data_IF_235474312257
#
_entry.id   IF_235474312257
#
_cell.length_a   1.000
_cell.length_b   1.000
_cell.length_c   1.000
_cell.angle_alpha   90.00
_cell.angle_beta   90.00
_cell.angle_gamma   90.00
#
_symmetry.space_group_name_H-M   'P 1'
#
loop_
_entity.id
_entity.type
_entity.pdbx_description
1 polymer ?
#
# COMPACT_ATOMS: atom_id res chain seq x y z
N UNK A 1 -10.49 -17.26 -5.08
CA UNK A 1 -9.73 -16.79 -4.55
C UNK A 1 -8.67 -17.05 -4.39
N UNK A 2 -7.76 -16.33 -5.11
CA UNK A 2 -6.28 -16.78 -5.82
C UNK A 2 -5.57 -16.89 -4.30
N UNK A 3 -4.95 -17.68 -3.56
CA UNK A 3 -3.98 -17.44 -2.35
C UNK A 3 -2.55 -16.59 -2.91
N UNK A 4 -2.57 -15.10 -2.60
CA UNK A 4 -1.38 -14.88 -3.18
C UNK A 4 -0.55 -15.03 -1.96
N UNK A 5 0.29 -15.90 -2.04
CA UNK A 5 1.70 -15.64 -1.23
C UNK A 5 1.78 -14.51 -1.01
N UNK A 6 2.16 -13.72 0.78
CA UNK A 6 3.09 -12.61 0.89
C UNK A 6 3.96 -13.22 1.87
N UNK A 7 5.13 -13.48 1.13
CA UNK A 7 6.27 -14.49 1.50
C UNK A 7 7.56 -12.85 2.17
N UNK A 8 7.47 -12.46 0.89
CA UNK A 8 8.53 -11.26 0.48
C UNK A 8 7.74 -10.05 0.23
N UNK A 9 8.26 -9.13 0.87
CA UNK A 9 7.83 -7.23 0.91
C UNK A 9 9.31 -6.65 0.92
N UNK A 10 9.23 -6.14 -0.59
CA UNK A 10 10.19 -5.29 -0.75
C UNK A 10 9.58 -3.87 -0.29
N UNK A 11 11.17 -3.17 0.16
CA UNK A 11 10.53 -1.31 0.95
C UNK A 11 11.72 -0.46 -0.46
N UNK A 12 10.39 0.55 -1.21
CA UNK A 12 11.35 1.31 -1.90
C UNK A 12 10.94 2.77 -1.36
N UNK A 13 12.47 3.53 -1.43
CA UNK A 13 11.70 4.81 -1.51
C UNK A 13 11.38 5.36 -2.64
N UNK A 14 10.08 6.53 -2.62
CA UNK A 14 9.41 6.74 -3.56
C UNK A 14 10.19 7.83 -4.55
N UNK A 15 11.13 8.58 -3.66
CA UNK A 15 11.90 9.21 -4.33
C UNK A 15 13.06 8.48 -5.43
N UNK A 16 13.47 7.09 -4.91
CA UNK A 16 14.32 6.69 -5.75
C UNK A 16 14.14 6.51 -7.05
N UNK A 17 14.63 6.73 -8.01
CA UNK A 17 13.98 5.99 -9.40
C UNK A 17 14.98 4.92 -10.17
N UNK A 18 16.10 4.88 -9.83
CA UNK A 18 16.63 3.65 -10.02
C UNK A 18 16.36 2.40 -9.23
N UNK A 19 15.54 2.50 -7.98
CA UNK A 19 15.48 1.47 -7.18
C UNK A 19 14.10 1.29 -8.10
N UNK A 20 12.98 1.93 -8.36
CA UNK A 20 11.88 1.63 -9.27
C UNK A 20 11.95 1.50 -10.40
N UNK A 21 13.34 1.64 -11.08
CA UNK A 21 13.18 0.78 -12.13
C UNK A 21 13.53 -0.30 -12.30
N UNK A 22 14.08 -0.88 -11.01
CA UNK A 22 15.01 -2.24 -10.83
C UNK A 22 13.91 -3.37 -10.46
N UNK A 23 13.37 -2.75 -9.08
CA UNK A 23 12.93 -3.42 -8.27
C UNK A 23 11.93 -5.12 -8.58
N UNK A 24 11.31 -4.77 -9.65
CA UNK A 24 10.18 -5.87 -10.31
C UNK A 24 11.52 -7.19 -10.68
N UNK A 25 12.94 -6.42 -10.62
CA UNK A 25 13.97 -7.91 -10.82
C UNK A 25 13.81 -9.00 -9.89
N UNK A 26 14.19 -8.46 -9.06
CA UNK A 26 13.97 -9.39 -7.77
C UNK A 26 12.68 -10.53 -7.35
N UNK A 27 11.50 -10.02 -8.15
CA UNK A 27 10.68 -10.68 -8.18
C UNK A 27 9.87 -11.19 -6.81
N UNK A 28 9.78 -9.65 -6.07
CA UNK A 28 9.48 -10.09 -4.72
C UNK A 28 7.59 -10.33 -4.84
N UNK A 29 6.85 -10.58 -3.75
CA UNK A 29 5.58 -10.54 -3.79
C UNK A 29 4.85 -9.78 -3.71
N UNK A 30 4.91 -8.83 -3.22
CA UNK A 30 4.50 -7.52 -2.57
C UNK A 30 5.73 -6.48 -2.58
N UNK A 31 5.33 -4.84 -2.96
CA UNK A 31 6.68 -3.88 -2.98
C UNK A 31 5.73 -2.69 -2.16
N UNK A 32 6.42 -2.35 -1.29
CA UNK A 32 6.37 -1.00 -0.43
C UNK A 32 6.77 0.37 -1.31
N UNK A 33 6.17 0.76 -1.88
CA UNK A 33 6.26 2.30 -2.47
C UNK A 33 6.20 3.23 -1.15
N UNK A 34 7.71 4.08 -0.52
CA UNK A 34 7.62 4.86 0.41
C UNK A 34 7.53 6.43 0.09
N UNK A 35 6.35 6.81 0.53
CA UNK A 35 6.51 7.98 0.19
C UNK A 35 6.11 9.08 1.92
N UNK A 36 6.46 8.11 2.61
CA UNK A 36 6.60 8.97 3.97
C UNK A 36 7.97 9.18 4.48
N UNK A 37 8.90 8.69 5.62
CA UNK A 37 10.10 8.92 6.05
C UNK A 37 11.24 8.95 4.94
N UNK A 38 11.28 8.28 4.03
CA UNK A 38 12.04 7.85 2.67
C UNK A 38 12.27 8.73 2.11
N UNK A 39 11.64 10.01 2.16
CA UNK A 39 11.59 10.96 1.23
C UNK A 39 11.74 12.42 1.99
N UNK A 40 12.29 13.04 0.90
CA UNK A 40 12.67 14.41 1.77
C UNK A 40 11.39 15.41 1.46
N UNK A 41 11.54 15.80 2.32
CA UNK A 41 10.38 17.17 1.72
C UNK A 41 10.23 18.27 0.53
N UNK A 42 10.99 18.37 0.33
CA UNK A 42 11.12 19.05 -1.22
C UNK A 42 11.02 17.73 -1.94
N UNK A 43 11.36 16.49 -2.16
CA UNK A 43 10.74 15.58 -3.12
C UNK A 43 9.63 14.93 -3.15
N UNK A 44 8.97 15.20 -2.55
CA UNK A 44 7.62 14.81 -2.00
C UNK A 44 6.74 14.52 -3.31
N UNK A 45 6.63 15.83 -4.31
CA UNK A 45 5.92 16.09 -5.55
C UNK A 45 6.65 15.20 -6.81
N UNK A 46 8.09 15.27 -6.48
CA UNK A 46 8.85 14.25 -7.57
C UNK A 46 8.39 12.72 -7.08
N UNK A 47 8.15 12.55 -6.37
CA UNK A 47 8.76 11.30 -5.66
C UNK A 47 6.79 10.34 -6.00
N UNK A 48 5.46 11.24 -6.02
CA UNK A 48 4.70 11.10 -6.15
C UNK A 48 4.40 10.88 -7.63
N UNK A 49 4.88 11.78 -8.29
CA UNK A 49 5.01 11.41 -9.91
C UNK A 49 5.79 10.36 -9.82
N UNK A 50 7.02 9.68 -9.91
CA UNK A 50 7.86 8.46 -9.78
C UNK A 50 6.97 7.56 -9.58
N UNK A 51 6.49 7.09 -8.66
CA UNK A 51 5.28 6.14 -7.90
C UNK A 51 4.08 6.04 -8.93
N UNK A 52 3.28 7.37 -9.52
CA UNK A 52 2.73 6.21 -10.29
C UNK A 52 2.70 6.28 -11.81
N UNK A 53 4.32 6.81 -12.09
CA UNK A 53 4.55 5.93 -13.52
C UNK A 53 5.21 4.30 -13.15
N UNK A 54 5.63 4.06 -11.78
CA UNK A 54 6.02 3.04 -11.19
C UNK A 54 4.67 2.08 -11.59
N UNK A 55 3.53 2.46 -10.89
CA UNK A 55 2.40 1.88 -10.66
C UNK A 55 1.71 1.59 -12.25
N UNK A 56 1.75 2.52 -12.82
CA UNK A 56 1.54 2.46 -14.53
C UNK A 56 2.37 1.54 -15.62
N UNK A 57 3.12 0.69 -14.56
CA UNK A 57 4.47 0.34 -15.72
C UNK A 57 4.14 -1.64 -15.88
N UNK A 58 4.02 -2.20 -17.23
CA UNK A 58 3.93 -3.56 -17.10
C UNK A 58 4.22 -4.41 -16.31
N UNK A 59 5.60 -4.60 -15.99
CA UNK A 59 6.50 -5.22 -14.93
C UNK A 59 5.60 -4.93 -13.34
N UNK A 60 4.94 -4.13 -13.07
CA UNK A 60 4.08 -4.22 -12.06
C UNK A 60 2.73 -5.19 -11.26
N UNK A 61 2.16 -5.25 -12.89
CA UNK A 61 1.13 -6.01 -12.64
C UNK A 61 0.62 -6.92 -12.04
N UNK A 62 2.17 -7.75 -11.81
CA UNK A 62 1.98 -9.09 -11.19
C UNK A 62 2.51 -9.58 -9.92
N UNK A 63 2.71 -8.48 -9.61
CA UNK A 63 3.24 -7.72 -8.12
C UNK A 63 1.85 -7.12 -7.32
N UNK A 64 2.07 -7.45 -5.87
CA UNK A 64 1.19 -6.31 -4.78
C UNK A 64 1.75 -5.30 -4.61
N UNK A 65 1.15 -4.31 -5.23
CA UNK A 65 1.55 -3.37 -5.20
C UNK A 65 1.09 -2.26 -3.65
N UNK A 66 1.98 -1.72 -2.78
CA UNK A 66 1.88 -1.07 -1.49
C UNK A 66 1.92 0.27 -1.85
N UNK A 67 1.38 1.46 -1.41
CA UNK A 67 1.95 2.79 -1.35
C UNK A 67 1.92 3.33 0.37
N UNK A 68 2.86 3.26 1.02
CA UNK A 68 2.67 4.28 2.09
C UNK A 68 2.36 5.57 1.89
N UNK A 69 1.59 5.85 2.04
CA UNK A 69 1.23 8.03 2.40
C UNK A 69 2.05 8.29 3.67
N UNK A 70 2.12 9.67 3.14
CA UNK A 70 1.80 10.25 4.82
C UNK A 70 0.57 10.47 5.41
N UNK A 71 0.54 11.68 6.83
CA UNK A 71 -0.54 10.98 7.62
C UNK A 71 -1.47 12.27 6.40
N UNK A 72 -3.04 11.71 6.65
CA UNK A 72 -3.86 12.44 6.45
C UNK A 72 -4.24 13.99 7.01
N UNK A 73 -3.51 14.20 8.01
CA UNK A 73 -3.40 15.58 8.60
C UNK A 73 -2.28 16.53 8.58
N UNK A 74 -1.52 15.57 7.09
CA UNK A 74 -0.29 16.67 6.61
C UNK A 74 -0.63 16.85 5.22
N UNK A 75 -0.21 17.94 5.11
CA UNK A 75 -0.60 18.54 3.48
C UNK A 75 -0.25 17.92 2.46
N UNK A 76 0.62 16.91 2.74
CA UNK A 76 1.08 15.44 1.57
C UNK A 76 0.05 14.40 1.18
N UNK A 77 -0.26 14.09 2.46
CA UNK A 77 -1.55 12.85 2.97
C UNK A 77 -2.20 12.45 1.84
N UNK A 78 -3.32 13.77 1.94
CA UNK A 78 -4.25 13.79 1.06
C UNK A 78 -3.80 13.68 -0.99
N UNK A 79 -2.59 14.09 -0.96
CA UNK A 79 -2.16 14.19 -2.73
C UNK A 79 -1.44 13.06 -2.69
N UNK A 80 -0.86 12.60 -2.15
CA UNK A 80 0.02 10.77 -2.17
C UNK A 80 -1.40 9.77 -2.28
N UNK A 81 -2.72 10.32 -1.40
CA UNK A 81 -3.91 9.47 -1.49
C UNK A 81 -4.21 9.85 -2.88
N UNK A 82 -4.50 10.82 -3.37
CA UNK A 82 -4.71 11.26 -4.67
C UNK A 82 -3.68 10.08 -5.86
N UNK A 83 -2.72 10.32 -5.81
CA UNK A 83 -2.16 10.22 -6.81
C UNK A 83 -1.88 8.48 -6.58
N UNK A 84 -1.61 7.55 -5.47
CA UNK A 84 -2.10 6.49 -5.84
C UNK A 84 -2.82 5.49 -6.25
N UNK A 85 -3.82 6.27 -5.62
CA UNK A 85 -5.49 5.77 -6.31
C UNK A 85 -5.95 5.95 -7.75
N UNK A 86 -5.19 6.98 -8.24
CA UNK A 86 -5.28 7.15 -10.31
C UNK A 86 -4.44 6.16 -10.41
N UNK A 87 -3.38 5.73 -9.88
CA UNK A 87 -2.13 4.76 -10.08
C UNK A 87 -2.78 3.77 -9.83
N UNK A 88 -3.52 3.38 -9.65
CA UNK A 88 -3.94 1.70 -9.71
C UNK A 88 -3.27 0.82 -8.39
N UNK A 89 -2.90 1.83 -7.28
CA UNK A 89 -2.22 0.88 -6.66
C UNK A 89 -3.27 -0.58 -5.68
N UNK A 90 -2.63 -1.51 -4.98
CA UNK A 90 -3.12 -2.52 -4.20
C UNK A 90 -3.75 -1.98 -3.35
N UNK A 91 -2.89 -1.72 -2.66
CA UNK A 91 -2.73 -1.36 -1.41
C UNK A 91 -2.35 0.14 -0.75
N UNK A 92 -3.19 1.05 0.01
CA UNK A 92 -2.63 1.90 0.96
C UNK A 92 -2.41 1.57 2.19
N UNK A 93 -1.52 2.19 2.86
CA UNK A 93 -1.04 2.25 3.98
C UNK A 93 -1.02 3.34 4.47
N UNK A 94 -1.38 3.43 5.68
CA UNK A 94 -1.23 4.99 6.55
C UNK A 94 -0.40 4.98 7.72
N UNK A 95 -0.08 5.69 7.94
CA UNK A 95 1.55 6.07 8.62
C UNK A 95 0.98 5.76 10.54
N UNK A 96 1.26 5.24 11.27
CA UNK A 96 1.09 5.49 12.99
C UNK A 96 -0.99 5.56 12.83
N UNK A 97 -1.22 4.81 12.06
CA UNK A 97 -3.48 4.79 12.61
C UNK A 97 -3.29 4.37 14.16
N UNK A 98 -3.30 5.34 14.84
CA UNK A 98 -3.88 5.58 16.67
C UNK A 98 -5.05 5.20 16.47
N UNK A 99 -6.14 5.65 16.18
CA UNK A 99 -7.69 5.41 16.07
C UNK A 99 -8.16 4.86 15.04
N UNK A 100 -9.38 4.44 15.31
CA UNK A 100 -10.18 3.94 14.19
C UNK A 100 -10.95 5.09 13.41
N UNK A 101 -11.52 6.06 13.72
CA UNK A 101 -11.38 7.21 13.16
C UNK A 101 -10.65 7.64 11.77
N UNK A 102 -9.97 7.29 12.25
CA UNK A 102 -8.40 7.68 11.08
C UNK A 102 -8.72 6.59 9.72
N UNK A 103 -9.17 5.52 10.12
CA UNK A 103 -9.92 4.56 8.60
C UNK A 103 -11.00 4.96 7.81
N UNK A 104 -11.71 5.61 8.73
CA UNK A 104 -13.37 6.38 8.55
C UNK A 104 -13.18 7.36 7.53
N UNK A 105 -12.41 8.05 8.16
CA UNK A 105 -11.40 9.96 7.22
C UNK A 105 -10.97 8.78 5.98
N UNK A 106 -10.46 8.05 6.20
CA UNK A 106 -9.60 7.27 4.90
C UNK A 106 -10.53 7.05 3.57
N UNK A 107 -11.28 6.10 3.83
CA UNK A 107 -12.65 5.60 3.10
C UNK A 107 -13.41 6.34 3.28
N UNK A 108 -13.75 8.16 3.27
CA UNK A 108 -14.57 8.95 3.09
C UNK A 108 -13.68 9.55 1.82
N UNK A 109 -12.77 10.02 2.32
CA UNK A 109 -11.69 10.55 0.78
C UNK A 109 -11.67 9.63 0.09
N UNK A 110 -11.60 8.23 -0.18
CA UNK A 110 -11.32 7.11 -1.51
C UNK A 110 -12.48 7.25 -1.61
N UNK A 111 -14.12 7.74 -1.20
CA UNK A 111 -15.19 7.71 -1.69
C UNK A 111 -15.37 8.76 -2.91
N UNK A 112 -14.71 10.21 -2.30
CA UNK A 112 -14.79 12.05 -3.43
C UNK A 112 -13.46 10.89 -3.96
N UNK A 113 -12.30 11.06 -3.82
CA UNK A 113 -11.57 10.58 -4.99
C UNK A 113 -12.03 9.89 -6.13
N UNK A 114 -12.63 8.31 -6.04
CA UNK A 114 -13.36 7.41 -6.64
C UNK A 114 -14.27 8.04 -7.59
N UNK A 115 -15.08 8.86 -6.87
CA UNK A 115 -16.47 9.37 -7.76
C UNK A 115 -15.91 10.13 -8.29
N UNK A 116 -14.52 11.35 -8.21
CA UNK A 116 -14.06 12.47 -9.00
C UNK A 116 -13.27 11.45 -10.10
N UNK A 117 -12.76 10.25 -10.26
CA UNK A 117 -11.81 9.54 -10.81
C UNK A 117 -12.68 8.85 -12.23
N UNK A 118 -13.87 9.08 -12.06
CA UNK A 118 -14.75 7.88 -13.01
C UNK A 118 -14.45 5.94 -12.56
N UNK A 119 -13.62 5.85 -11.81
CA UNK A 119 -13.32 4.29 -11.62
C UNK A 119 -14.37 3.62 -10.64
N UNK A 120 -14.67 2.55 -11.24
CA UNK A 120 -15.80 1.39 -9.72
C UNK A 120 -14.82 0.66 -9.33
N UNK A 121 -14.95 0.80 -8.31
CA UNK A 121 -13.92 0.49 -6.95
C UNK A 121 -15.31 -1.12 -6.38
N UNK A 122 -14.23 -2.21 -6.23
CA UNK A 122 -15.01 -3.06 -6.06
C UNK A 122 -15.24 -3.30 -4.59
N UNK A 123 -15.89 -4.57 -3.88
CA UNK A 123 -16.26 -4.55 -2.90
C UNK A 123 -15.26 -4.37 -1.41
N UNK A 124 -15.02 -4.76 0.12
CA UNK A 124 -13.99 -4.47 0.64
C UNK A 124 -13.53 -5.40 1.20
N UNK A 125 -13.47 -6.40 0.49
CA UNK A 125 -13.44 -7.83 0.69
C UNK A 125 -12.11 -8.27 0.46
N UNK A 126 -11.42 -7.24 -0.22
CA UNK A 126 -9.84 -7.78 -0.39
C UNK A 126 -8.33 -6.92 0.72
N UNK A 127 -9.08 -6.10 1.11
CA UNK A 127 -8.12 -4.78 2.62
C UNK A 127 -8.33 -5.69 3.91
N UNK A 128 -7.05 -5.97 3.95
CA UNK A 128 -6.63 -6.60 5.45
C UNK A 128 -5.81 -5.33 5.91
N UNK A 129 -6.63 -5.10 7.27
CA UNK A 129 -5.73 -4.59 8.29
C UNK A 129 -4.91 -4.87 8.87
N UNK A 130 -3.16 -4.47 8.54
CA UNK A 130 -2.35 -4.91 9.17
C UNK A 130 -1.83 -3.69 10.15
N UNK A 131 -2.62 -3.36 11.04
CA UNK A 131 -2.87 -2.89 12.54
C UNK A 131 -2.07 -3.92 13.73
N UNK A 132 -1.51 -3.92 14.13
CA UNK A 132 -0.66 -4.74 15.04
C UNK A 132 -1.19 -4.52 16.74
N UNK A 133 -1.42 -5.52 17.23
CA UNK A 133 -1.70 -4.31 18.32
C UNK A 133 -0.63 -4.98 19.53
N UNK A 134 0.31 -4.57 20.26
CA UNK A 134 0.92 -5.37 21.21
C UNK A 134 0.13 -5.97 22.04
N UNK A 135 0.14 -7.60 21.67
CA UNK A 135 0.28 -8.32 22.88
C UNK A 135 0.32 -9.74 22.54
N UNK A 136 0.97 -10.59 23.50
CA UNK A 136 1.32 -11.88 23.75
C UNK A 136 1.07 -12.66 23.09
N UNK A 137 2.70 -13.45 23.03
CA UNK A 137 3.10 -14.94 22.77
C UNK A 137 2.02 -15.78 23.51
N UNK A 138 1.25 -16.81 22.29
CA UNK A 138 0.94 -18.40 22.74
C UNK A 138 1.08 -18.82 21.78
N UNK A 139 1.38 -20.00 21.94
CA UNK A 139 1.69 -21.46 20.73
C UNK A 139 0.64 -21.83 20.13
N UNK A 140 0.77 -21.52 18.67
CA UNK A 140 0.06 -22.53 17.90
C UNK A 140 -0.67 -24.05 18.16
N UNK A 141 -1.55 -24.63 18.38
CA UNK A 141 -1.76 -25.85 17.96
C UNK A 141 -1.85 -26.45 16.70
N UNK A 142 -1.02 -27.32 16.27
CA UNK A 142 -1.15 -28.03 15.45
C UNK A 142 -2.72 -29.19 15.02
N UNK A 143 -2.82 -28.50 13.66
CA UNK A 143 -4.14 -29.81 13.32
C UNK A 143 -4.01 -31.03 13.40
N UNK A 144 -4.66 -32.19 14.01
CA UNK A 144 -4.58 -34.01 14.09
C UNK A 144 -5.03 -34.41 12.51
N UNK A 145 -3.55 -35.29 12.44
CA UNK A 145 -3.79 -35.99 11.06
C UNK A 145 -4.93 -36.99 11.33
N UNK A 146 -5.71 -37.08 10.42
CA UNK A 146 -6.69 -38.30 10.04
C UNK A 146 -6.28 -39.26 9.68
N UNK A 147 -6.52 -40.75 10.33
CA UNK A 147 -6.05 -41.96 9.75
C UNK A 147 -7.18 -42.25 8.76
N UNK A 148 -7.07 -42.59 7.33
CA UNK A 148 -7.68 -42.95 6.33
C UNK A 148 -7.14 -44.01 5.83
#
# INVERSE_FOLDING_TARGET
MMNRLRRSMLFLPGANAAMLSTAFIYRPDSIMFDLEDAVALREKDSARLLVWHALQHPMYMDIETVVRINPLSTPFGLLDLEAAVRAGVDVIRLPKTDTPEDIDELESHRCVSSATAGVKWGPPASWRRLSRPLASLTPWPLPAVPRG
#
